data_IF_005921666920
#
_entry.id   IF_005921666920
#
_cell.length_a   1.000
_cell.length_b   1.000
_cell.length_c   1.000
_cell.angle_alpha   90.00
_cell.angle_beta   90.00
_cell.angle_gamma   90.00
#
_symmetry.space_group_name_H-M   'P 1'
#
loop_
_entity.id
_entity.type
_entity.pdbx_description
1 polymer ?
#
# COMPACT_ATOMS: atom_id res chain seq x y z
N UNK A 1 4.20 -35.58 108.67
CA UNK A 1 3.99 -36.91 108.69
C UNK A 1 4.42 -37.13 107.37
N UNK A 2 5.04 -38.37 106.78
CA UNK A 2 5.29 -38.83 105.81
C UNK A 2 4.03 -39.40 105.36
N UNK A 3 4.44 -39.63 103.66
CA UNK A 3 4.27 -41.01 102.33
C UNK A 3 3.31 -39.87 101.76
N UNK A 4 3.39 -39.95 100.60
CA UNK A 4 4.26 -40.65 99.07
C UNK A 4 3.91 -42.00 98.11
N UNK A 5 3.85 -41.98 97.13
CA UNK A 5 3.99 -42.76 96.15
C UNK A 5 2.55 -43.57 95.92
N UNK A 6 2.22 -44.14 94.52
CA UNK A 6 2.42 -44.44 93.62
C UNK A 6 2.21 -44.98 92.67
N UNK A 7 2.57 -45.03 91.40
CA UNK A 7 2.79 -46.09 90.38
C UNK A 7 1.20 -46.46 89.18
N UNK A 8 1.20 -46.80 87.86
CA UNK A 8 2.06 -47.11 86.82
C UNK A 8 1.40 -47.68 85.56
N UNK A 9 2.22 -47.67 84.69
CA UNK A 9 2.48 -48.69 83.84
C UNK A 9 1.36 -49.29 82.52
N UNK A 10 0.78 -49.46 81.08
CA UNK A 10 2.14 -50.01 80.66
C UNK A 10 1.27 -50.02 78.74
N UNK A 11 2.11 -49.82 78.12
CA UNK A 11 1.62 -49.99 76.34
C UNK A 11 1.92 -51.40 76.14
N UNK A 12 1.36 -51.88 74.89
CA UNK A 12 2.08 -52.42 73.93
C UNK A 12 0.78 -52.53 72.71
N UNK A 13 1.10 -52.62 71.33
CA UNK A 13 1.17 -53.52 70.30
C UNK A 13 1.55 -52.72 68.92
N UNK A 14 2.43 -53.73 68.23
CA UNK A 14 3.48 -53.33 67.41
C UNK A 14 3.56 -54.49 66.10
N UNK A 15 4.39 -54.39 64.49
CA UNK A 15 4.43 -55.04 63.87
C UNK A 15 3.51 -55.52 62.48
N UNK A 16 3.67 -56.00 61.52
CA UNK A 16 5.20 -55.91 60.60
C UNK A 16 3.86 -56.33 59.17
N UNK A 17 4.41 -56.23 58.01
CA UNK A 17 6.38 -55.70 57.29
C UNK A 17 5.46 -55.14 56.02
N UNK A 18 6.72 -54.88 55.04
CA UNK A 18 6.93 -54.33 53.74
C UNK A 18 6.76 -55.24 52.40
N UNK A 19 6.54 -54.69 51.43
CA UNK A 19 7.17 -55.06 50.12
C UNK A 19 7.79 -54.11 49.05
N UNK A 20 8.88 -54.79 48.73
CA UNK A 20 9.87 -53.86 46.95
C UNK A 20 9.68 -52.43 47.02
N UNK A 21 10.88 -51.40 46.84
CA UNK A 21 11.66 -51.58 46.56
C UNK A 21 12.38 -51.30 44.81
N UNK A 22 13.17 -49.67 44.62
CA UNK A 22 14.14 -49.30 44.12
C UNK A 22 13.78 -49.69 43.10
N UNK A 23 13.93 -47.98 41.70
CA UNK A 23 14.91 -47.68 41.15
C UNK A 23 14.61 -46.07 41.15
N UNK A 24 15.62 -45.19 41.41
CA UNK A 24 17.08 -44.93 40.54
C UNK A 24 16.70 -43.85 39.05
N UNK A 25 17.07 -43.33 38.70
CA UNK A 25 18.19 -42.21 39.27
C UNK A 25 17.71 -40.90 38.54
N UNK A 26 18.57 -39.82 39.19
CA UNK A 26 19.46 -38.66 38.80
C UNK A 26 18.95 -38.10 37.31
N UNK A 27 18.34 -37.12 37.29
CA UNK A 27 18.03 -36.47 35.64
C UNK A 27 18.35 -34.76 35.90
N UNK A 28 19.54 -34.72 34.98
CA UNK A 28 19.72 -33.05 34.75
C UNK A 28 18.42 -32.32 33.76
N UNK A 29 18.21 -31.63 34.09
CA UNK A 29 17.10 -30.39 33.37
C UNK A 29 17.95 -29.85 32.31
N UNK A 30 18.33 -30.62 31.46
CA UNK A 30 19.07 -30.02 30.13
C UNK A 30 17.89 -29.76 29.04
N UNK A 31 17.62 -28.43 28.56
CA UNK A 31 16.94 -28.31 27.13
C UNK A 31 15.55 -28.52 26.88
N UNK A 32 14.28 -28.01 27.07
CA UNK A 32 13.14 -27.95 26.49
C UNK A 32 12.86 -26.94 25.91
N UNK A 33 13.10 -26.51 25.06
CA UNK A 33 12.58 -24.97 24.21
C UNK A 33 11.73 -24.83 24.43
N UNK A 34 10.89 -24.21 24.91
CA UNK A 34 9.11 -24.20 25.33
C UNK A 34 9.11 -23.54 23.66
N UNK A 35 8.04 -23.97 22.86
CA UNK A 35 7.96 -23.26 21.44
C UNK A 35 7.09 -21.85 22.04
N UNK A 36 7.20 -20.92 21.53
CA UNK A 36 6.48 -19.51 22.04
C UNK A 36 5.26 -19.33 20.62
N UNK A 37 4.34 -20.23 21.44
CA UNK A 37 2.73 -20.03 20.50
C UNK A 37 2.38 -19.45 21.32
N UNK A 38 2.84 -18.03 20.98
CA UNK A 38 1.61 -16.99 21.63
C UNK A 38 0.88 -16.60 20.52
N UNK A 39 -0.70 -15.99 21.31
CA UNK A 39 -1.69 -15.53 20.06
C UNK A 39 -0.74 -14.45 18.98
N UNK A 40 -1.41 -14.75 17.64
CA UNK A 40 -0.72 -13.58 16.56
C UNK A 40 -1.34 -12.02 17.15
N UNK A 41 -0.89 -11.44 16.95
CA UNK A 41 -0.60 -9.58 17.44
C UNK A 41 -1.87 -9.53 16.87
N UNK A 42 -3.19 -8.58 17.23
CA UNK A 42 -3.98 -8.40 16.94
C UNK A 42 -3.89 -7.48 15.50
N UNK A 43 -4.25 -6.66 14.65
CA UNK A 43 -3.95 -5.84 13.41
C UNK A 43 -5.27 -4.83 13.34
N UNK A 44 -4.94 -4.35 13.41
CA UNK A 44 -6.23 -2.71 12.97
C UNK A 44 -6.13 -2.76 11.07
N UNK A 45 -7.21 -2.54 10.56
CA UNK A 45 -6.81 -2.41 9.06
C UNK A 45 -8.52 -1.30 8.68
N UNK A 46 -7.73 -0.21 8.42
CA UNK A 46 -8.82 0.94 7.60
C UNK A 46 -8.52 0.75 5.84
N UNK A 47 -9.69 0.53 5.00
CA UNK A 47 -9.84 0.58 3.74
C UNK A 47 -10.27 1.84 3.31
N UNK A 48 -9.54 2.41 2.75
CA UNK A 48 -9.64 3.72 2.58
C UNK A 48 -10.97 4.37 1.70
N UNK A 49 -11.37 3.90 0.79
CA UNK A 49 -12.48 3.67 -0.17
C UNK A 49 -12.81 2.36 -0.89
N UNK A 50 -13.88 2.53 -1.82
CA UNK A 50 -14.21 0.91 -2.42
C UNK A 50 -14.92 0.89 -3.84
N UNK A 51 -14.76 2.44 -4.37
CA UNK A 51 -15.10 3.39 -5.19
C UNK A 51 -14.33 3.27 -6.48
N UNK A 52 -13.21 2.39 -6.43
CA UNK A 52 -12.48 2.38 -7.79
C UNK A 52 -11.66 0.92 -7.88
N UNK A 53 -11.40 1.05 -8.77
CA UNK A 53 -10.98 -1.09 -9.42
C UNK A 53 -9.74 -0.55 -8.80
N UNK A 54 -8.80 0.04 -8.47
CA UNK A 54 -7.75 -0.31 -7.81
C UNK A 54 -8.15 -1.00 -6.08
N UNK A 55 -8.98 0.40 -5.69
CA UNK A 55 -9.16 0.17 -4.08
C UNK A 55 -10.24 -1.25 -4.16
N UNK A 56 -10.97 -1.59 -4.99
CA UNK A 56 -11.81 -3.18 -4.87
C UNK A 56 -10.87 -4.30 -5.07
N UNK A 57 -9.73 -3.99 -5.84
CA UNK A 57 -9.01 -5.32 -5.89
C UNK A 57 -8.07 -5.23 -4.19
N UNK A 58 -7.79 -4.08 -4.03
CA UNK A 58 -6.56 -4.39 -2.83
C UNK A 58 -7.59 -4.87 -1.78
N UNK A 59 -8.86 -4.79 -1.79
CA UNK A 59 -10.01 -5.05 -0.54
C UNK A 59 -9.69 -6.65 -0.82
N UNK A 60 -9.93 -7.05 -2.32
CA UNK A 60 -10.12 -8.45 -2.53
C UNK A 60 -8.69 -9.34 -2.31
N UNK A 61 -7.77 -8.55 -2.38
CA UNK A 61 -6.54 -9.35 -2.01
C UNK A 61 -5.97 -9.26 -0.72
N UNK A 62 -6.13 -8.11 0.51
CA UNK A 62 -6.01 -7.82 1.34
C UNK A 62 -7.37 -9.12 2.16
N UNK A 63 -8.06 -8.99 2.09
CA UNK A 63 -9.09 -10.41 2.68
C UNK A 63 -8.86 -11.80 1.83
N UNK A 64 -8.12 -11.98 0.66
CA UNK A 64 -7.27 -13.45 0.60
C UNK A 64 -6.41 -13.73 1.82
N UNK A 65 -5.60 -12.26 1.55
CA UNK A 65 -4.20 -12.77 2.17
C UNK A 65 -4.03 -12.67 3.11
N UNK A 66 -5.05 -11.89 4.59
CA UNK A 66 -5.73 -12.02 6.30
C UNK A 66 -5.85 -13.67 5.94
N UNK A 67 -6.35 -14.49 5.03
CA UNK A 67 -7.01 -15.73 5.43
C UNK A 67 -5.53 -16.97 4.78
N UNK A 68 -4.58 -16.58 4.67
CA UNK A 68 -3.77 -17.12 3.53
C UNK A 68 -2.50 -17.23 4.29
N UNK A 69 -2.26 -15.79 5.24
CA UNK A 69 -1.53 -16.26 5.98
C UNK A 69 -1.89 -15.90 7.89
N UNK A 70 -2.92 -16.40 7.89
CA UNK A 70 -3.86 -16.29 9.02
C UNK A 70 -3.20 -15.63 9.75
N UNK A 71 -3.54 -13.71 9.50
CA UNK A 71 -3.51 -12.93 10.05
C UNK A 71 -4.67 -12.45 11.36
N UNK A 72 -4.01 -12.75 12.15
CA UNK A 72 -5.12 -12.04 12.98
C UNK A 72 -5.55 -10.47 12.94
N UNK A 73 -6.55 -10.24 11.96
CA UNK A 73 -7.21 -9.06 11.57
C UNK A 73 -8.52 -8.83 12.41
N UNK A 74 -8.14 -7.38 13.29
CA UNK A 74 -9.78 -7.31 13.70
C UNK A 74 -10.62 -6.46 12.61
N UNK A 75 -11.93 -6.74 12.74
CA UNK A 75 -12.99 -6.36 11.81
C UNK A 75 -12.76 -4.72 11.03
N UNK A 76 -12.46 -5.53 9.48
CA UNK A 76 -11.97 -4.27 8.67
C UNK A 76 -12.71 -3.43 8.64
N UNK A 77 -12.36 -2.11 8.33
CA UNK A 77 -12.97 -0.83 8.81
C UNK A 77 -13.22 -0.26 7.14
N UNK A 78 -13.83 0.82 7.00
CA UNK A 78 -13.76 1.33 5.82
C UNK A 78 -13.61 2.59 6.10
N UNK A 79 -13.12 4.09 5.72
CA UNK A 79 -12.97 5.30 6.14
C UNK A 79 -14.17 6.05 5.35
N UNK A 80 -14.17 5.54 3.51
CA UNK A 80 -14.83 6.04 2.67
C UNK A 80 -14.48 7.76 1.96
N UNK A 81 -12.97 7.84 2.29
CA UNK A 81 -12.49 8.85 1.73
C UNK A 81 -12.35 9.93 2.79
N UNK A 82 -13.17 10.05 4.29
CA UNK A 82 -13.41 11.01 5.07
C UNK A 82 -12.09 10.92 6.11
N UNK A 83 -11.35 11.44 6.62
CA UNK A 83 -10.51 11.67 7.50
C UNK A 83 -11.20 11.71 9.02
N UNK A 84 -12.22 11.73 9.26
CA UNK A 84 -12.82 11.59 10.56
C UNK A 84 -13.08 10.58 10.83
N UNK A 85 -13.76 9.52 9.55
CA UNK A 85 -13.96 8.47 9.78
C UNK A 85 -13.09 7.78 10.16
N UNK A 86 -11.33 7.85 9.21
CA UNK A 86 -10.42 7.35 9.76
C UNK A 86 -10.08 7.45 11.21
N UNK A 87 -9.76 8.40 11.59
CA UNK A 87 -9.51 8.96 13.15
C UNK A 87 -10.71 7.75 13.95
N UNK A 88 -11.79 8.04 13.68
CA UNK A 88 -12.71 6.88 14.61
C UNK A 88 -12.64 5.66 14.19
N UNK A 89 -12.25 5.31 13.26
CA UNK A 89 -11.91 3.80 12.95
C UNK A 89 -10.77 3.50 13.38
N UNK A 90 -9.33 4.51 13.93
CA UNK A 90 -8.15 4.29 14.11
C UNK A 90 -8.43 4.06 15.84
N UNK A 91 -9.42 4.80 16.12
CA UNK A 91 -9.79 4.80 17.69
C UNK A 91 -10.84 3.50 17.81
N UNK A 92 -11.16 2.78 17.20
CA UNK A 92 -11.81 1.68 17.83
C UNK A 92 -10.62 0.92 17.42
N UNK A 93 -9.61 0.41 16.50
CA UNK A 93 -8.76 -0.31 17.08
C UNK A 93 -7.89 -0.59 17.81
N UNK A 94 -7.51 0.83 18.92
CA UNK A 94 -6.56 1.12 19.63
C UNK A 94 -7.74 0.42 21.18
N UNK A 95 -9.26 0.68 20.92
CA UNK A 95 -9.47 0.45 22.26
C UNK A 95 -9.91 -1.20 22.06
N UNK A 96 -9.66 -1.85 20.78
CA UNK A 96 -10.12 -3.28 20.86
C UNK A 96 -8.62 -4.08 20.73
N UNK A 97 -7.77 -3.11 20.97
CA UNK A 97 -6.32 -4.23 21.62
C UNK A 97 -5.23 -4.29 19.86
N UNK A 98 -5.53 -3.78 19.07
CA UNK A 98 -4.51 -3.26 17.96
C UNK A 98 -3.33 -3.27 18.81
N UNK A 99 -2.23 -3.65 17.81
CA UNK A 99 -0.92 -3.80 18.35
C UNK A 99 -0.09 -3.27 17.20
N UNK A 100 -0.54 -3.06 15.45
CA UNK A 100 -0.51 -2.17 14.44
C UNK A 100 -1.51 -1.95 13.70
N UNK A 101 -1.50 -0.94 12.88
CA UNK A 101 -2.36 -0.48 12.24
C UNK A 101 -2.27 -0.60 10.91
N UNK A 102 -2.97 -0.46 9.94
CA UNK A 102 -2.95 -0.33 8.30
C UNK A 102 -4.15 0.70 7.77
N UNK A 103 -3.41 1.32 7.04
CA UNK A 103 -4.06 2.74 6.50
C UNK A 103 -3.85 3.12 6.06
N UNK A 104 -4.78 3.86 4.36
CA UNK A 104 -4.14 4.37 3.86
C UNK A 104 -4.84 6.33 3.70
N UNK A 105 -4.29 7.23 4.39
CA UNK A 105 -4.68 8.25 4.27
C UNK A 105 -4.84 9.28 3.32
N UNK A 106 -5.61 9.27 2.68
CA UNK A 106 -5.39 10.40 1.23
C UNK A 106 -4.93 11.93 1.57
N UNK A 107 -5.64 12.97 2.67
CA UNK A 107 -5.15 13.72 3.46
C UNK A 107 -3.93 13.76 4.39
N UNK A 108 -2.64 13.89 3.47
CA UNK A 108 -1.42 13.41 4.17
C UNK A 108 -0.99 14.32 4.96
N UNK A 109 -1.73 15.55 5.09
CA UNK A 109 -1.72 16.52 6.58
C UNK A 109 -2.07 16.31 7.59
N UNK A 110 -3.93 16.14 7.20
CA UNK A 110 -4.01 16.16 8.56
C UNK A 110 -4.03 14.87 8.95
N UNK A 111 -3.55 13.68 9.03
CA UNK A 111 -3.54 12.21 9.74
C UNK A 111 -2.63 12.36 10.55
N UNK A 112 -1.30 13.24 10.54
CA UNK A 112 -0.58 13.19 12.06
C UNK A 112 -1.05 13.20 13.34
N UNK A 113 -1.78 13.86 13.73
CA UNK A 113 -1.97 14.13 15.40
C UNK A 113 -2.84 12.35 15.46
N UNK A 114 -3.14 11.44 14.52
CA UNK A 114 -3.40 10.19 14.51
C UNK A 114 -2.25 10.13 14.78
N UNK A 115 -1.57 9.75 13.88
CA UNK A 115 -0.12 9.14 14.09
C UNK A 115 0.79 9.27 15.71
N UNK A 116 0.62 10.46 15.59
CA UNK A 116 1.19 11.10 17.40
C UNK A 116 0.61 9.93 18.41
N UNK A 117 -1.15 10.23 18.22
CA UNK A 117 -1.79 9.66 19.03
C UNK A 117 -1.01 7.49 18.82
N UNK A 118 -1.35 7.13 18.15
CA UNK A 118 -0.42 5.62 17.63
C UNK A 118 0.86 6.10 17.99
N UNK A 119 1.56 6.44 18.35
CA UNK A 119 2.84 6.66 18.94
C UNK A 119 3.14 6.65 19.64
N UNK A 120 2.31 7.51 20.53
CA UNK A 120 2.37 7.84 21.97
C UNK A 120 1.48 6.24 22.71
N UNK A 121 0.85 5.67 22.21
CA UNK A 121 0.58 4.12 22.58
C UNK A 121 1.55 3.08 22.00
N UNK A 122 2.30 3.30 21.49
CA UNK A 122 3.71 2.07 20.75
C UNK A 122 2.88 1.08 19.49
N UNK A 123 1.77 1.91 18.95
CA UNK A 123 1.20 1.03 17.96
C UNK A 123 2.02 1.91 16.84
N UNK A 124 2.69 0.91 16.41
CA UNK A 124 3.20 0.72 14.61
C UNK A 124 2.23 1.16 13.65
N UNK A 125 2.42 2.25 12.56
CA UNK A 125 1.62 2.22 11.44
C UNK A 125 2.53 1.92 10.26
N UNK A 126 1.71 1.00 9.46
CA UNK A 126 1.98 0.88 8.18
C UNK A 126 1.02 1.47 7.66
N UNK A 127 1.22 2.47 6.89
CA UNK A 127 0.67 3.36 5.66
C UNK A 127 0.76 2.75 4.56
N UNK A 128 -0.05 2.80 3.80
CA UNK A 128 -0.33 2.23 2.03
C UNK A 128 -0.74 3.00 1.04
N UNK A 129 -0.22 2.57 -0.07
CA UNK A 129 -0.25 3.92 -0.89
C UNK A 129 0.05 5.19 -1.20
N UNK A 130 -0.51 5.90 0.30
CA UNK A 130 -0.03 7.24 0.35
C UNK A 130 0.91 7.29 1.33
N UNK A 131 1.95 8.10 1.42
CA UNK A 131 2.67 8.42 2.69
C UNK A 131 2.08 10.28 3.57
N UNK A 132 1.76 9.99 5.02
CA UNK A 132 1.81 10.99 5.44
C UNK A 132 2.99 11.99 5.27
N UNK A 133 2.31 13.14 5.47
CA UNK A 133 3.79 14.12 5.06
C UNK A 133 3.97 14.58 7.04
N UNK A 134 4.05 13.93 7.62
CA UNK A 134 4.24 14.19 8.87
C UNK A 134 3.72 13.07 9.61
N UNK A 135 4.19 12.89 10.99
CA UNK A 135 3.57 12.14 11.68
C UNK A 135 4.36 10.77 11.60
N UNK A 136 4.99 9.53 12.42
CA UNK A 136 6.03 8.76 12.60
C UNK A 136 4.97 7.49 11.90
N UNK A 137 5.53 6.55 10.91
CA UNK A 137 5.13 5.42 10.27
C UNK A 137 6.45 4.32 10.49
N UNK A 138 5.65 2.99 10.55
CA UNK A 138 7.17 2.18 10.41
C UNK A 138 7.46 2.00 9.01
N UNK A 139 6.29 1.64 8.21
CA UNK A 139 6.66 1.72 6.60
C UNK A 139 5.58 2.31 6.04
N UNK A 140 5.83 2.84 4.97
CA UNK A 140 5.05 3.15 3.83
C UNK A 140 5.25 1.99 2.76
N UNK A 141 3.84 1.43 2.38
CA UNK A 141 4.24 0.50 1.15
C UNK A 141 3.43 1.02 -0.08
N UNK A 142 4.36 1.74 -0.77
CA UNK A 142 3.54 2.00 -2.08
C UNK A 142 4.55 1.78 -3.49
N UNK A 143 3.81 1.86 -4.80
CA UNK A 143 4.80 1.94 -5.82
C UNK A 143 5.83 3.45 -5.84
N UNK A 144 6.74 3.19 -6.51
CA UNK A 144 7.02 4.19 -6.96
C UNK A 144 7.19 5.73 -7.65
N UNK A 145 6.09 6.24 -6.90
CA UNK A 145 5.56 7.56 -7.80
C UNK A 145 6.50 8.37 -8.13
N UNK A 146 7.68 8.65 -7.98
CA UNK A 146 9.14 9.19 -8.53
C UNK A 146 9.15 8.60 -10.29
N UNK A 147 8.93 7.21 -10.38
CA UNK A 147 9.09 6.30 -11.22
C UNK A 147 8.08 6.59 -12.35
N UNK A 148 6.83 6.83 -12.22
CA UNK A 148 5.64 6.84 -12.42
C UNK A 148 5.67 8.06 -13.40
N UNK A 149 6.09 9.54 -12.78
CA UNK A 149 6.33 10.58 -13.38
C UNK A 149 8.09 10.71 -14.80
N UNK A 150 8.69 9.75 -13.72
CA UNK A 150 9.96 9.98 -15.02
C UNK A 150 9.44 8.67 -15.91
N UNK A 151 8.94 7.87 -15.68
CA UNK A 151 8.46 7.38 -16.75
C UNK A 151 7.47 7.66 -18.07
N UNK A 152 6.81 8.15 -17.00
CA UNK A 152 5.42 8.81 -18.35
C UNK A 152 6.59 10.02 -18.93
N UNK A 153 7.44 10.55 -18.73
CA UNK A 153 8.23 11.78 -19.11
C UNK A 153 8.95 11.05 -20.36
N UNK A 154 9.73 10.30 -19.86
CA UNK A 154 10.75 9.54 -21.00
C UNK A 154 9.65 8.72 -22.01
N UNK A 155 8.85 8.33 -21.88
CA UNK A 155 7.56 7.65 -23.12
C UNK A 155 7.22 8.72 -24.06
N UNK A 156 6.58 9.81 -23.38
CA UNK A 156 6.05 10.70 -24.19
C UNK A 156 7.23 11.65 -25.02
N UNK A 157 8.46 11.96 -23.99
CA UNK A 157 9.41 12.32 -24.85
C UNK A 157 9.78 11.90 -25.99
N UNK A 158 10.24 10.29 -25.79
CA UNK A 158 10.47 9.70 -26.94
C UNK A 158 9.58 9.57 -27.90
N UNK A 159 8.53 8.93 -27.86
CA UNK A 159 7.10 9.13 -28.89
C UNK A 159 7.14 10.31 -29.53
N UNK A 160 6.87 11.88 -28.91
CA UNK A 160 7.09 13.09 -29.66
C UNK A 160 8.19 13.45 -29.91
N UNK A 161 9.64 12.65 -29.61
CA UNK A 161 10.89 13.13 -30.43
C UNK A 161 11.48 14.37 -29.97
N UNK A 162 11.28 14.81 -28.59
CA UNK A 162 11.51 15.48 -27.95
C UNK A 162 11.12 16.86 -28.15
N UNK A 163 9.77 16.68 -28.65
CA UNK A 163 9.11 18.51 -29.21
C UNK A 163 7.86 18.03 -29.10
N UNK A 164 7.09 19.37 -28.86
CA UNK A 164 5.89 19.50 -29.27
C UNK A 164 5.25 20.08 -27.51
N UNK A 165 3.95 19.76 -27.76
CA UNK A 165 2.74 19.73 -26.29
C UNK A 165 2.75 18.81 -25.89
N UNK A 166 2.32 18.95 -24.22
CA UNK A 166 1.86 17.77 -23.65
C UNK A 166 1.16 17.92 -22.84
N UNK A 167 -0.42 17.47 -22.44
CA UNK A 167 -1.34 18.02 -21.43
C UNK A 167 -0.96 16.51 -19.81
N UNK A 168 -0.87 17.31 -18.58
CA UNK A 168 -0.81 16.43 -17.49
C UNK A 168 -2.05 16.89 -16.68
N UNK A 169 -2.81 15.85 -16.79
CA UNK A 169 -3.94 15.74 -15.73
C UNK A 169 -3.47 15.14 -14.07
N UNK A 170 -2.67 15.91 -13.38
CA UNK A 170 -2.74 16.08 -11.94
C UNK A 170 -3.45 15.64 -11.16
N UNK A 171 -3.08 14.66 -10.41
CA UNK A 171 -3.83 14.48 -9.06
C UNK A 171 -4.42 15.35 -8.38
N UNK A 172 -4.52 15.13 -6.96
CA UNK A 172 -4.85 16.01 -6.07
C UNK A 172 -3.35 16.63 -5.56
N UNK A 173 -3.38 18.06 -5.35
CA UNK A 173 -2.16 18.87 -4.99
C UNK A 173 -1.82 18.32 -3.52
N UNK A 174 -2.89 17.92 -2.36
CA UNK A 174 -3.04 18.01 -0.91
C UNK A 174 -2.28 16.23 -0.81
N UNK A 175 -2.52 15.88 -1.87
CA UNK A 175 -1.93 14.41 -1.62
C UNK A 175 -0.68 13.96 -2.39
N UNK A 176 0.62 13.03 -1.37
CA UNK A 176 1.56 13.39 -1.85
C UNK A 176 1.93 12.28 -3.03
N UNK A 177 1.29 12.12 -3.56
CA UNK A 177 1.22 11.05 -5.08
C UNK A 177 0.78 12.02 -6.20
N UNK A 178 0.16 12.72 -6.14
CA UNK A 178 0.12 13.57 -6.91
C UNK A 178 1.37 14.71 -6.63
N UNK A 179 1.75 14.92 -5.69
CA UNK A 179 3.04 15.42 -5.91
C UNK A 179 4.61 14.28 -6.55
N UNK A 180 4.69 13.77 -5.94
CA UNK A 180 5.85 13.01 -6.44
C UNK A 180 5.83 12.59 -7.96
N UNK A 181 4.08 12.78 -8.41
CA UNK A 181 4.25 12.18 -10.05
C UNK A 181 4.63 13.68 -10.47
N UNK A 182 4.09 14.62 -10.31
CA UNK A 182 4.14 16.00 -10.98
C UNK A 182 5.27 16.30 -11.09
N UNK A 183 6.00 16.72 -10.00
CA UNK A 183 7.63 16.71 -9.39
C UNK A 183 8.25 16.45 -10.20
N UNK A 184 8.03 14.81 -10.35
CA UNK A 184 9.51 14.13 -11.40
C UNK A 184 9.10 14.27 -12.83
N UNK A 185 7.63 14.32 -13.47
CA UNK A 185 7.58 14.60 -14.51
C UNK A 185 8.00 16.01 -15.24
N UNK A 186 7.82 16.69 -14.35
CA UNK A 186 8.48 18.16 -14.56
C UNK A 186 9.84 18.39 -15.05
N UNK A 187 10.43 17.83 -14.02
CA UNK A 187 11.55 17.65 -13.75
C UNK A 187 12.64 16.98 -14.56
N UNK A 188 11.61 15.45 -15.45
CA UNK A 188 12.27 14.80 -15.88
C UNK A 188 12.33 15.73 -17.20
N UNK A 189 10.84 16.46 -17.80
CA UNK A 189 10.63 17.16 -19.03
C UNK A 189 11.81 18.22 -19.10
N UNK A 190 11.55 19.03 -18.11
CA UNK A 190 12.72 19.99 -18.02
C UNK A 190 14.07 19.65 -18.32
N UNK A 191 14.77 18.48 -17.67
CA UNK A 191 16.16 18.38 -18.12
C UNK A 191 16.74 17.47 -19.64
N UNK A 192 15.54 16.32 -20.04
CA UNK A 192 15.86 15.66 -21.02
C UNK A 192 14.92 15.90 -22.29
N UNK A 193 13.86 16.58 -21.99
CA UNK A 193 13.18 16.86 -23.27
C UNK A 193 12.49 18.49 -23.27
N UNK A 194 13.13 19.52 -23.04
CA UNK A 194 12.99 21.07 -22.94
C UNK A 194 12.49 21.77 -23.66
N UNK A 195 12.21 21.39 -25.27
CA UNK A 195 11.14 21.65 -26.28
C UNK A 195 9.82 20.92 -26.10
N UNK A 196 9.60 20.44 -25.60
CA UNK A 196 8.17 19.80 -24.93
C UNK A 196 7.80 20.88 -24.24
N UNK A 197 6.63 21.42 -24.56
CA UNK A 197 6.00 22.26 -23.40
C UNK A 197 4.67 21.51 -23.16
N UNK A 198 4.84 21.23 -21.18
CA UNK A 198 4.10 20.49 -20.35
C UNK A 198 3.01 21.76 -20.46
N UNK A 199 1.43 21.24 -20.14
CA UNK A 199 0.22 22.27 -19.54
C UNK A 199 -0.26 21.29 -18.22
N UNK A 200 0.35 21.94 -17.76
CA UNK A 200 -0.34 20.84 -16.27
C UNK A 200 -1.56 21.97 -15.45
N UNK A 201 -2.87 20.37 -15.44
CA UNK A 201 -3.96 20.81 -15.29
C UNK A 201 -4.73 19.85 -14.23
N UNK A 202 -4.41 20.96 -12.59
CA UNK A 202 -4.39 20.40 -11.69
C UNK A 202 -6.30 19.43 -11.57
N UNK A 203 -6.59 18.28 -11.82
CA UNK A 203 -7.65 18.06 -11.21
C UNK A 203 -8.05 17.83 -10.13
N UNK A 204 -7.72 17.32 -9.00
CA UNK A 204 -8.67 16.82 -7.54
C UNK A 204 -8.68 15.43 -7.69
N UNK A 205 -7.96 14.76 -9.06
CA UNK A 205 -8.73 13.41 -8.87
C UNK A 205 -10.29 13.35 -9.60
N UNK A 206 -10.53 14.45 -10.00
CA UNK A 206 -11.99 14.48 -10.79
C UNK A 206 -12.00 14.46 -11.54
N UNK A 207 -12.79 13.25 -12.46
CA UNK A 207 -12.87 12.87 -14.32
C UNK A 207 -13.50 13.90 -14.88
N UNK A 208 -14.69 14.51 -14.12
CA UNK A 208 -14.59 15.47 -15.09
C UNK A 208 -14.22 16.90 -14.95
N UNK A 209 -13.49 17.51 -13.72
CA UNK A 209 -12.65 18.41 -13.90
C UNK A 209 -11.67 18.38 -14.77
N UNK A 210 -10.95 17.07 -15.17
CA UNK A 210 -9.90 16.27 -16.20
C UNK A 210 -10.78 16.99 -17.42
N UNK A 211 -11.45 16.40 -17.72
CA UNK A 211 -12.60 16.35 -18.92
C UNK A 211 -12.73 17.47 -19.46
N UNK A 212 -12.93 18.89 -18.78
CA UNK A 212 -13.17 20.25 -18.96
C UNK A 212 -12.36 20.91 -19.49
N UNK A 213 -11.24 20.55 -18.46
CA UNK A 213 -9.79 21.53 -18.24
C UNK A 213 -9.19 20.68 -19.90
N UNK A 214 -9.52 20.01 -19.93
CA UNK A 214 -8.61 18.97 -20.96
C UNK A 214 -9.14 18.99 -22.97
N UNK A 215 -10.74 19.64 -22.42
CA UNK A 215 -11.38 19.97 -23.95
C UNK A 215 -11.48 21.38 -24.01
N UNK A 216 -10.79 22.53 -23.37
CA UNK A 216 -10.54 23.96 -22.94
C UNK A 216 -9.54 24.03 -23.74
N UNK A 217 -8.33 23.05 -23.37
CA UNK A 217 -6.76 22.93 -23.82
C UNK A 217 -6.78 22.63 -25.21
N UNK A 218 -7.22 21.57 -25.76
CA UNK A 218 -7.74 20.82 -27.19
C UNK A 218 -8.34 22.34 -27.72
N UNK A 219 -9.25 23.19 -27.50
CA UNK A 219 -9.34 24.36 -27.99
C UNK A 219 -8.41 25.44 -28.36
N UNK A 220 -7.83 25.50 -27.49
CA UNK A 220 -6.51 26.35 -27.58
C UNK A 220 -5.30 26.23 -28.95
N UNK A 221 -5.31 24.47 -28.03
CA UNK A 221 -3.83 24.03 -28.42
C UNK A 221 -4.49 22.34 -29.61
N UNK A 222 -4.82 22.51 -30.64
CA UNK A 222 -5.46 21.90 -31.74
C UNK A 222 -4.04 20.86 -32.33
N UNK A 223 -2.91 21.17 -31.70
CA UNK A 223 -1.55 20.72 -31.96
C UNK A 223 -0.51 19.76 -31.19
N UNK A 224 -2.25 19.61 -29.81
CA UNK A 224 -1.84 18.64 -28.76
C UNK A 224 -0.93 17.49 -29.07
N UNK A 225 -0.13 17.31 -28.54
CA UNK A 225 0.93 15.64 -29.00
C UNK A 225 1.00 14.70 -28.21
N UNK A 226 0.91 14.90 -26.70
CA UNK A 226 0.81 13.77 -26.10
C UNK A 226 -0.26 13.82 -24.85
N UNK A 227 -0.88 13.13 -23.85
CA UNK A 227 -1.07 13.20 -22.36
C UNK A 227 -0.80 12.44 -21.67
N UNK A 228 -0.52 13.01 -20.81
CA UNK A 228 -0.15 12.14 -19.02
C UNK A 228 -1.20 12.33 -17.90
N UNK A 229 -1.84 11.00 -18.12
CA UNK A 229 -3.22 10.99 -16.87
C UNK A 229 -2.82 10.09 -15.59
N UNK A 230 -2.35 11.08 -14.54
CA UNK A 230 -1.91 10.54 -13.38
C UNK A 230 -2.37 9.51 -12.91
N UNK A 231 -3.77 8.85 -12.80
CA UNK A 231 -4.35 7.85 -12.74
C UNK A 231 -5.33 7.18 -13.49
N UNK A 232 -5.63 6.16 -13.96
CA UNK A 232 -6.37 5.69 -14.68
C UNK A 232 -8.11 5.94 -14.21
N UNK A 233 -8.31 5.17 -13.26
CA UNK A 233 -9.55 4.95 -12.68
C UNK A 233 -10.38 6.15 -12.79
N UNK A 234 -9.90 7.34 -12.74
CA UNK A 234 -10.68 9.02 -12.57
C UNK A 234 -10.32 9.25 -14.35
N UNK A 235 -9.50 9.20 -14.70
CA UNK A 235 -9.03 9.85 -15.95
C UNK A 235 -9.07 9.23 -17.06
N UNK A 236 -9.52 7.82 -17.18
CA UNK A 236 -8.98 6.68 -18.40
C UNK A 236 -10.43 7.28 -19.44
N UNK A 237 -11.73 7.36 -18.74
CA UNK A 237 -12.50 7.42 -19.39
C UNK A 237 -13.51 8.19 -20.04
N UNK A 238 -13.29 9.54 -19.41
CA UNK A 238 -13.74 10.71 -19.90
C UNK A 238 -12.75 11.45 -21.11
N UNK A 239 -11.65 10.46 -20.33
CA UNK A 239 -10.25 11.67 -21.84
C UNK A 239 -11.03 10.38 -23.20
N UNK A 240 -11.06 9.27 -23.08
CA UNK A 240 -11.31 8.92 -24.57
C UNK A 240 -12.51 9.05 -25.27
N UNK A 241 -13.43 9.31 -24.37
CA UNK A 241 -14.91 9.84 -24.81
C UNK A 241 -14.68 11.65 -24.96
N UNK A 242 -14.03 12.17 -24.81
CA UNK A 242 -13.90 13.59 -24.78
C UNK A 242 -13.01 13.35 -26.28
N UNK A 243 -12.11 12.29 -26.84
CA UNK A 243 -10.90 12.49 -27.57
C UNK A 243 -11.91 11.99 -28.64
N UNK A 244 -12.60 10.79 -28.61
CA UNK A 244 -13.83 10.26 -29.43
C UNK A 244 -14.53 11.14 -29.94
N UNK A 245 -15.65 11.52 -28.95
CA UNK A 245 -16.32 12.97 -29.55
C UNK A 245 -15.79 13.93 -30.58
N UNK A 246 -14.25 14.27 -30.42
CA UNK A 246 -14.02 15.63 -31.31
C UNK A 246 -13.48 14.57 -32.44
N UNK A 247 -12.95 13.44 -32.56
CA UNK A 247 -12.65 12.48 -33.70
C UNK A 247 -11.11 12.51 -33.91
N UNK A 248 -10.47 13.14 -32.43
CA UNK A 248 -9.16 13.17 -32.44
C UNK A 248 -8.44 11.42 -31.93
N UNK A 249 -9.61 10.78 -30.96
CA UNK A 249 -9.25 9.34 -30.70
C UNK A 249 -8.87 8.68 -31.99
N UNK A 250 -7.46 8.25 -31.91
CA UNK A 250 -7.22 8.13 -33.07
C UNK A 250 -6.00 6.19 -32.65
N UNK A 251 -6.09 5.12 -33.71
CA UNK A 251 -5.59 4.01 -32.78
C UNK A 251 -3.49 4.29 -32.79
N UNK A 252 -2.92 3.82 -31.90
CA UNK A 252 -1.62 4.30 -31.66
C UNK A 252 -0.44 3.69 -32.98
N UNK A 253 0.45 4.52 -33.33
CA UNK A 253 1.05 4.56 -34.38
C UNK A 253 -0.03 5.02 -35.83
N UNK A 254 -0.67 5.72 -35.74
CA UNK A 254 -1.65 6.10 -36.54
C UNK A 254 -1.28 8.04 -36.95
N UNK A 255 -1.41 8.28 -37.98
CA UNK A 255 -1.49 9.89 -38.66
C UNK A 255 -2.38 11.00 -37.47
N UNK A 256 -1.91 11.37 -36.79
CA UNK A 256 -2.94 12.46 -36.08
C UNK A 256 -3.24 11.90 -34.68
N UNK A 257 -2.75 10.39 -34.14
CA UNK A 257 -2.62 10.08 -32.68
C UNK A 257 -2.55 11.07 -31.83
N UNK A 258 -2.65 11.55 -30.71
CA UNK A 258 -2.18 12.09 -29.59
C UNK A 258 -2.00 10.75 -28.59
N UNK A 259 -0.73 10.60 -28.28
CA UNK A 259 0.05 9.81 -27.32
C UNK A 259 0.14 9.82 -26.59
N UNK A 260 -0.73 8.45 -25.49
CA UNK A 260 -1.26 8.73 -23.93
C UNK A 260 -0.51 7.65 -23.49
N UNK A 261 -0.33 7.91 -22.41
CA UNK A 261 0.42 7.48 -21.05
C UNK A 261 -0.60 7.41 -19.93
N UNK A 262 -0.99 6.91 -19.07
CA UNK A 262 -1.95 6.46 -17.50
C UNK A 262 -0.74 5.79 -16.34
N UNK A 263 -1.41 5.87 -15.18
CA UNK A 263 -0.98 5.03 -14.28
C UNK A 263 -1.81 4.40 -13.74
N UNK A 264 -1.35 3.43 -13.03
CA UNK A 264 -2.66 2.31 -12.46
C UNK A 264 -2.31 0.95 -12.67
N UNK A 265 -2.47 0.60 -14.41
CA UNK A 265 -2.61 -0.50 -14.73
C UNK A 265 -3.71 -1.12 -14.42
N UNK A 266 -5.05 -0.37 -14.22
CA UNK A 266 -6.35 -1.33 -14.38
C UNK A 266 -6.99 -2.34 -15.62
N UNK A 267 -7.80 -2.93 -15.15
CA UNK A 267 -8.04 -3.74 -16.20
C UNK A 267 -8.59 -2.76 -18.06
N UNK A 268 -9.13 -1.96 -17.79
CA UNK A 268 -9.34 -1.10 -18.73
C UNK A 268 -8.53 -0.46 -19.48
N UNK A 269 -7.61 -0.06 -18.50
CA UNK A 269 -5.90 0.51 -19.38
C UNK A 269 -5.49 -0.50 -20.36
N UNK A 270 -5.23 -1.70 -20.12
CA UNK A 270 -4.58 -2.86 -20.81
C UNK A 270 -5.79 -3.32 -21.78
N UNK A 271 -6.84 -2.82 -21.60
CA UNK A 271 -7.74 -3.25 -23.03
C UNK A 271 -7.97 -1.69 -23.46
N UNK A 272 -7.74 -0.86 -22.89
CA UNK A 272 -7.30 0.41 -24.16
C UNK A 272 -5.59 -0.06 -24.48
N UNK A 273 -4.97 -0.37 -24.31
CA UNK A 273 -3.36 -0.34 -25.14
C UNK A 273 -3.57 -1.49 -25.97
N UNK A 274 -4.35 -2.69 -25.00
CA UNK A 274 -4.90 -3.52 -26.73
C UNK A 274 -5.85 -3.32 -27.94
N UNK A 275 -6.29 -2.33 -27.45
CA UNK A 275 -7.22 -1.68 -28.57
C UNK A 275 -6.47 -0.57 -29.23
N UNK A 276 -5.22 0.35 -28.87
CA UNK A 276 -4.08 0.94 -29.20
C UNK A 276 -5.09 2.60 -28.55
N UNK A 277 -6.03 2.86 -28.13
CA UNK A 277 -6.54 4.04 -28.15
C UNK A 277 -5.82 4.78 -26.87
N UNK A 278 -5.19 4.12 -25.96
CA UNK A 278 -3.48 4.69 -25.12
C UNK A 278 -2.38 3.88 -25.57
N UNK A 279 -1.42 4.22 -25.13
CA UNK A 279 -0.01 3.67 -25.74
C UNK A 279 0.51 3.13 -24.51
N UNK A 280 0.26 3.23 -23.24
CA UNK A 280 1.24 3.11 -22.25
C UNK A 280 0.08 3.13 -20.58
N UNK A 281 0.73 2.31 -19.55
CA UNK A 281 0.66 2.75 -18.19
C UNK A 281 1.54 2.43 -17.61
N UNK A 282 1.92 2.91 -16.32
CA UNK A 282 2.79 3.14 -15.34
C UNK A 282 1.79 2.23 -13.95
N UNK A 283 1.71 0.87 -14.40
CA UNK A 283 1.12 0.04 -13.31
C UNK A 283 1.79 -0.16 -11.44
N UNK A 284 0.58 -0.33 -10.93
CA UNK A 284 1.10 -0.18 -9.44
C UNK A 284 0.97 -2.07 -8.87
N UNK A 285 1.65 -2.68 -8.16
CA UNK A 285 0.98 -3.62 -7.73
C UNK A 285 0.16 -4.14 -6.67
N UNK A 286 -1.35 -4.03 -7.22
CA UNK A 286 -2.45 -4.04 -5.64
C UNK A 286 -1.75 -4.77 -5.03
N UNK A 287 -2.03 -6.03 -5.73
CA UNK A 287 -1.94 -7.28 -4.73
C UNK A 287 -0.40 -7.51 -4.00
N UNK A 288 0.55 -6.78 -4.39
CA UNK A 288 2.11 -6.68 -3.55
C UNK A 288 1.63 -5.43 -2.27
N UNK A 289 0.72 -4.81 -2.92
CA UNK A 289 0.40 -3.67 -1.78
C UNK A 289 -0.04 -4.52 -0.54
N UNK A 290 -1.40 -5.29 -0.80
CA UNK A 290 -1.65 -5.96 0.37
C UNK A 290 -0.97 -6.93 0.85
N UNK A 291 -0.29 -7.89 0.16
CA UNK A 291 0.57 -8.47 1.23
C UNK A 291 1.50 -7.98 1.88
N UNK A 292 2.13 -6.94 1.26
CA UNK A 292 3.69 -6.18 2.18
C UNK A 292 2.53 -5.48 3.36
N UNK A 293 1.71 -5.11 2.96
CA UNK A 293 1.39 -4.21 3.91
C UNK A 293 1.40 -4.78 5.25
N UNK A 294 0.22 -6.19 4.89
CA UNK A 294 -0.11 -7.26 6.37
C UNK A 294 1.66 -7.67 6.75
N UNK A 295 2.41 -7.91 5.90
CA UNK A 295 3.76 -8.23 6.27
C UNK A 295 4.41 -7.60 7.31
N UNK A 296 4.46 -6.09 6.69
CA UNK A 296 5.06 -5.35 7.69
C UNK A 296 4.52 -4.83 8.98
N UNK A 297 2.90 -5.07 8.67
CA UNK A 297 2.20 -5.14 10.41
C UNK A 297 2.14 -6.11 11.31
N UNK A 298 2.91 -7.04 10.67
CA UNK A 298 2.86 -8.55 11.68
C UNK A 298 4.34 -8.13 12.70
N UNK A 299 5.26 -7.59 11.36
CA UNK A 299 6.41 -7.72 11.57
C UNK A 299 6.40 -6.59 12.42
N UNK A 300 6.11 -5.36 12.62
CA UNK A 300 6.33 -3.88 13.54
C UNK A 300 5.79 -4.47 15.10
N UNK A 301 3.97 -5.32 14.85
CA UNK A 301 3.73 -5.84 15.93
C UNK A 301 4.65 -6.76 16.93
N UNK A 302 5.49 -7.68 16.08
CA UNK A 302 6.63 -8.32 16.92
C UNK A 302 7.70 -7.36 17.18
N UNK A 303 7.81 -6.28 16.76
CA UNK A 303 8.99 -5.27 17.22
C UNK A 303 9.94 -5.49 16.27
N UNK A 304 10.10 -6.35 14.97
CA UNK A 304 11.30 -6.88 14.19
C UNK A 304 11.47 -5.08 13.89
N UNK A 305 12.67 -4.86 13.08
CA UNK A 305 13.28 -3.56 12.34
C UNK A 305 13.26 -4.10 11.15
N UNK A 306 13.71 -2.93 10.10
CA UNK A 306 14.14 -2.85 8.68
C UNK A 306 14.75 -1.56 8.38
N UNK A 307 16.00 -2.22 7.49
CA UNK A 307 16.88 -0.98 7.04
C UNK A 307 16.85 -0.33 5.63
N UNK A 308 17.08 0.38 5.08
CA UNK A 308 17.25 1.23 3.94
C UNK A 308 18.12 -0.08 2.95
N UNK A 309 17.47 -0.50 1.73
CA UNK A 309 17.77 -1.37 0.55
C UNK A 309 17.10 -2.18 -0.11
N UNK A 310 17.57 -3.33 -0.64
CA UNK A 310 16.83 -4.03 -2.06
C UNK A 310 16.12 -5.03 -0.93
N UNK A 311 15.09 -5.28 -1.54
CA UNK A 311 14.33 -6.44 -0.70
C UNK A 311 14.31 -7.89 -1.28
N UNK A 312 13.35 -9.08 -0.67
CA UNK A 312 13.57 -10.32 -1.19
C UNK A 312 12.46 -10.11 -2.61
N UNK A 313 12.08 -8.93 -2.65
CA UNK A 313 10.81 -8.86 -3.56
C UNK A 313 10.53 -7.91 -4.54
N UNK A 314 11.72 -7.44 -5.25
CA UNK A 314 12.41 -6.92 -6.20
C UNK A 314 11.98 -4.89 -5.94
N UNK A 315 11.82 -5.13 -4.48
CA UNK A 315 11.35 -3.44 -4.03
C UNK A 315 12.49 -2.78 -3.47
N UNK A 316 12.46 -1.41 -2.96
CA UNK A 316 12.99 -0.72 -2.65
C UNK A 316 12.70 -0.23 -1.17
N UNK A 317 13.35 -0.33 0.17
CA UNK A 317 12.84 0.23 1.08
C UNK A 317 14.20 1.46 1.56
N UNK A 318 13.43 2.18 1.17
CA UNK A 318 14.55 4.14 1.24
C UNK A 318 13.74 4.52 2.60
N UNK A 319 14.72 5.35 3.25
CA UNK A 319 14.33 6.74 4.11
C UNK A 319 14.10 7.73 4.30
N UNK A 320 13.05 7.85 4.76
CA UNK A 320 11.84 9.16 4.69
C UNK A 320 11.61 9.72 5.65
N UNK A 321 11.71 11.22 5.24
CA UNK A 321 11.34 12.38 6.60
C UNK A 321 10.79 11.90 8.67
N UNK A 322 9.92 10.76 7.93
CA UNK A 322 8.86 10.25 9.05
C UNK A 322 8.83 8.84 9.08
N UNK A 323 9.96 7.90 8.92
CA UNK A 323 10.11 6.84 8.49
C UNK A 323 11.01 5.73 7.41
N UNK A 324 10.69 4.56 6.80
CA UNK A 324 10.70 3.74 6.12
C UNK A 324 9.89 4.07 4.90
N UNK A 325 9.76 3.65 3.86
CA UNK A 325 8.87 3.44 2.50
C UNK A 325 9.69 2.15 1.85
N UNK A 326 8.50 1.46 1.42
CA UNK A 326 9.14 0.54 0.43
C UNK A 326 8.20 0.82 -0.69
N UNK A 327 9.36 0.65 -1.65
CA UNK A 327 9.14 1.24 -3.29
C UNK A 327 9.14 -0.02 -3.76
N UNK A 328 7.70 -0.11 -4.06
CA UNK A 328 6.88 -1.57 -5.36
C UNK A 328 7.48 -1.20 -6.21
N UNK A 329 7.67 -2.50 -7.14
CA UNK A 329 8.11 -2.30 -8.94
C UNK A 329 6.85 -1.64 -10.00
N UNK A 330 6.95 -0.45 -10.29
CA UNK A 330 6.27 0.65 -11.04
C UNK A 330 6.90 0.29 -12.53
N UNK A 331 6.13 -1.32 -12.85
CA UNK A 331 6.58 -1.39 -14.68
C UNK A 331 6.13 -0.40 -15.62
N UNK A 332 6.45 -0.44 -16.71
CA UNK A 332 5.98 0.39 -17.39
C UNK A 332 5.67 -0.54 -18.50
N UNK A 333 4.08 -0.60 -18.46
CA UNK A 333 2.87 -1.74 -19.46
C UNK A 333 2.82 -0.94 -20.68
N UNK A 334 2.91 -1.36 -22.07
CA UNK A 334 2.94 -1.40 -23.04
C UNK A 334 2.35 -2.33 -24.27
N UNK A 335 1.83 -2.19 -25.64
CA UNK A 335 1.57 -3.62 -25.94
C UNK A 335 2.51 -4.31 -25.74
N UNK A 336 3.78 -4.30 -26.15
CA UNK A 336 4.24 -5.44 -26.08
C UNK A 336 4.47 -6.70 -24.64
N UNK A 337 3.89 -5.92 -23.41
CA UNK A 337 3.68 -7.01 -22.30
C UNK A 337 2.19 -6.61 -21.51
N UNK A 338 1.28 -6.05 -22.02
CA UNK A 338 0.33 -5.88 -21.69
C UNK A 338 -1.04 -7.27 -20.95
N UNK A 339 -0.13 -8.28 -22.18
CA UNK A 339 -0.90 -9.51 -21.64
C UNK A 339 0.11 -10.67 -20.67
N UNK A 340 1.54 -9.67 -19.79
CA UNK A 340 1.44 -10.69 -18.90
C UNK A 340 0.84 -10.88 -17.72
N UNK A 341 1.03 -12.06 -17.06
CA UNK A 341 -0.01 -12.82 -16.52
C UNK A 341 0.58 -12.64 -14.92
N UNK A 342 1.54 -11.47 -14.55
CA UNK A 342 1.93 -11.35 -13.45
C UNK A 342 1.59 -9.53 -12.62
N UNK A 343 1.38 -9.00 -14.51
CA UNK A 343 0.07 -7.84 -14.29
C UNK A 343 -0.58 -7.90 -13.28
N UNK A 344 -1.21 -7.19 -12.44
CA UNK A 344 -2.35 -6.92 -11.66
C UNK A 344 -3.45 -7.75 -11.96
N UNK A 345 -3.54 -6.11 -13.20
CA UNK A 345 -5.39 -5.76 -14.14
C UNK A 345 -5.05 -7.32 -14.41
N UNK A 346 -4.32 -7.69 -14.94
CA UNK A 346 -4.82 -9.08 -15.47
C UNK A 346 -5.65 -10.44 -14.99
N UNK A 347 -5.74 -10.05 -13.84
CA UNK A 347 -5.85 -11.23 -12.25
C UNK A 347 -6.92 -10.53 -12.05
N UNK A 348 -7.76 -9.57 -12.01
CA UNK A 348 -9.32 -8.59 -11.49
C UNK A 348 -10.04 -9.68 -12.30
N UNK A 349 -11.21 -10.62 -11.39
CA UNK A 349 -11.97 -11.20 -12.05
C UNK A 349 -12.26 -12.43 -11.49
#
# INVERSE_FOLDING_TARGET
MKIARTRSTAAAACALAALTLLTACNRDSSSGSAGSGGDKPAIGIDLPRSDSDFWNSYAEYLKKDVKSEDINALPLSNSQNDITKLVANVQVFQNTGAKAVVMAPQDTGAIASTLDTLASKKIPVVSVDTRPDKGDVYMVVRADNRAYGTKACEFLGEQLGGKGKVAELQGALDSINGRDRSEAFAECMKTKFPKIKVFELPTDWKGDVASAKLQSLLAQHPDLGGIYMQAGGVFLQPTLALLEQKGLLKPAGQKGHISIISNDGIPQEFDAIRKGQIDATVSQPADLYAKYALYYAEAAAEGKKFEPGKTDHDSTIIEIPNGLEDQLPAPLVTKDNVDDKSLWGNNVG
#
